data_IF_720410335294
#
_entry.id   IF_720410335294
#
_cell.length_a   1.000
_cell.length_b   1.000
_cell.length_c   1.000
_cell.angle_alpha   90.00
_cell.angle_beta   90.00
_cell.angle_gamma   90.00
#
_symmetry.space_group_name_H-M   'P 1'
#
loop_
_entity.id
_entity.type
_entity.pdbx_description
1 polymer ?
#
# COMPACT_ATOMS: atom_id res chain seq x y z
N UNK A 1 17.35 10.06 -24.56
CA UNK A 1 16.63 8.31 -25.40
C UNK A 1 17.49 7.33 -24.83
N UNK A 2 18.95 7.60 -25.54
CA UNK A 2 19.88 6.74 -25.59
C UNK A 2 20.77 6.24 -23.78
N UNK A 3 20.40 7.06 -23.05
CA UNK A 3 20.94 6.41 -21.96
C UNK A 3 19.50 5.35 -21.16
N UNK A 4 18.59 5.98 -21.60
CA UNK A 4 17.29 4.74 -20.63
C UNK A 4 17.42 3.45 -21.56
N UNK A 5 17.75 3.42 -23.46
CA UNK A 5 17.11 2.30 -23.80
C UNK A 5 19.10 1.18 -23.46
N UNK A 6 20.07 1.76 -23.14
CA UNK A 6 21.48 1.52 -22.53
C UNK A 6 21.01 0.73 -21.07
N UNK A 7 20.09 1.35 -20.30
CA UNK A 7 19.81 0.67 -18.85
C UNK A 7 19.10 -0.27 -19.04
N UNK A 8 17.91 -0.15 -19.97
CA UNK A 8 17.39 -1.41 -20.22
C UNK A 8 17.75 -2.51 -20.42
N UNK A 9 18.78 -2.83 -21.57
CA UNK A 9 19.49 -3.41 -22.44
C UNK A 9 20.10 -4.18 -20.94
N UNK A 10 20.84 -3.47 -20.31
CA UNK A 10 21.78 -3.76 -19.38
C UNK A 10 21.00 -4.39 -18.31
N UNK A 11 19.73 -4.08 -17.76
CA UNK A 11 19.07 -4.92 -16.59
C UNK A 11 18.33 -5.96 -17.88
N UNK A 12 17.87 -6.13 -18.56
CA UNK A 12 17.57 -7.42 -19.21
C UNK A 12 18.48 -8.41 -19.42
N UNK A 13 19.84 -7.94 -19.91
CA UNK A 13 21.55 -8.86 -20.01
C UNK A 13 21.52 -9.71 -18.79
N UNK A 14 21.58 -8.97 -17.14
CA UNK A 14 21.22 -9.66 -16.58
C UNK A 14 20.30 -10.26 -15.47
N UNK A 15 18.97 -9.67 -16.35
CA UNK A 15 17.87 -10.61 -16.10
C UNK A 15 17.42 -10.28 -14.43
N UNK A 16 17.59 -8.54 -14.42
CA UNK A 16 16.74 -7.49 -13.42
C UNK A 16 15.57 -7.37 -14.31
N UNK A 17 14.49 -6.88 -13.31
CA UNK A 17 13.28 -6.35 -13.47
C UNK A 17 13.45 -4.79 -13.85
N UNK A 18 12.44 -4.14 -14.49
CA UNK A 18 12.40 -3.04 -15.00
C UNK A 18 12.32 -1.89 -13.57
N UNK A 19 11.30 -2.98 -12.80
CA UNK A 19 11.05 -2.52 -11.07
C UNK A 19 11.92 -2.77 -10.47
N UNK A 20 12.44 -2.38 -9.49
CA UNK A 20 13.33 -2.30 -8.45
C UNK A 20 12.38 -3.71 -7.53
N UNK A 21 13.05 -4.59 -7.12
CA UNK A 21 12.52 -5.54 -6.04
C UNK A 21 11.70 -5.03 -4.61
N UNK A 22 12.41 -4.21 -4.02
CA UNK A 22 11.79 -3.07 -3.15
C UNK A 22 10.11 -2.30 -3.87
N UNK A 23 10.21 -1.95 -4.81
CA UNK A 23 9.26 -0.72 -5.57
C UNK A 23 7.79 -2.42 -5.33
N UNK A 24 8.56 -3.65 -5.87
CA UNK A 24 7.20 -4.27 -6.16
C UNK A 24 6.44 -5.09 -4.78
N UNK A 25 7.76 -5.00 -3.92
CA UNK A 25 7.26 -5.29 -2.43
C UNK A 25 6.65 -4.55 -1.72
N UNK A 26 7.03 -2.58 -1.81
CA UNK A 26 6.25 -2.11 -1.10
C UNK A 26 4.99 -1.65 -1.67
N UNK A 27 4.59 -1.89 -3.19
CA UNK A 27 3.26 -2.13 -3.71
C UNK A 27 2.62 -3.24 -3.31
N UNK A 28 2.88 -4.15 -3.74
CA UNK A 28 2.72 -5.67 -2.60
C UNK A 28 2.03 -5.44 -1.69
N UNK A 29 2.65 -4.42 -0.29
CA UNK A 29 2.27 -4.34 0.86
C UNK A 29 1.25 -3.70 0.96
N UNK A 30 1.36 -2.40 0.35
CA UNK A 30 0.50 -1.31 0.08
C UNK A 30 -1.30 -1.73 -0.36
N UNK A 31 -1.02 -2.79 -1.18
CA UNK A 31 -2.07 -3.35 -1.89
C UNK A 31 -3.27 -3.70 -0.86
N UNK A 32 -2.10 -4.84 -0.36
CA UNK A 32 -2.35 -5.90 0.79
C UNK A 32 -3.78 -5.19 2.23
N UNK A 33 -3.10 -3.75 2.41
CA UNK A 33 -3.88 -2.56 3.00
C UNK A 33 -4.70 -2.11 2.81
N UNK A 34 -4.81 -1.99 1.01
CA UNK A 34 -5.35 -0.58 1.15
C UNK A 34 -7.09 -1.02 0.93
N UNK A 35 -7.70 -0.16 1.29
CA UNK A 35 -9.23 -0.20 1.57
C UNK A 35 -10.08 0.81 1.13
N UNK A 36 -11.07 1.08 0.48
CA UNK A 36 -11.78 1.81 -0.09
C UNK A 36 -11.97 3.26 1.06
N UNK A 37 -11.76 3.17 2.71
CA UNK A 37 -12.07 3.99 3.54
C UNK A 37 -10.68 4.83 3.60
N UNK A 38 -9.62 4.37 2.53
CA UNK A 38 -8.40 5.36 3.08
C UNK A 38 -8.50 6.48 2.14
N UNK A 39 -9.36 6.63 0.98
CA UNK A 39 -9.52 7.79 0.32
C UNK A 39 -10.74 8.27 0.36
N UNK A 40 -11.46 8.32 1.62
CA UNK A 40 -13.07 9.22 1.77
C UNK A 40 -12.45 10.52 2.12
N UNK A 41 -13.14 11.56 1.44
CA UNK A 41 -13.11 12.82 1.33
C UNK A 41 -12.98 13.41 2.80
N UNK A 42 -13.90 12.73 3.57
CA UNK A 42 -14.69 13.27 4.75
C UNK A 42 -12.93 13.34 5.92
N UNK A 43 -11.83 12.62 5.70
CA UNK A 43 -10.80 12.48 6.41
C UNK A 43 -11.24 11.37 7.54
N UNK A 44 -12.41 11.26 8.48
CA UNK A 44 -12.94 11.21 9.72
C UNK A 44 -12.43 9.67 9.84
N UNK A 45 -12.53 8.79 8.39
CA UNK A 45 -12.14 7.27 8.69
C UNK A 45 -10.98 6.90 8.26
N UNK A 46 -9.92 7.71 7.95
CA UNK A 46 -8.20 7.44 7.85
C UNK A 46 -7.43 7.49 9.27
N UNK A 47 -7.11 5.83 9.40
CA UNK A 47 -6.14 5.61 10.57
C UNK A 47 -4.85 6.29 9.97
N UNK A 48 -4.20 7.28 10.79
CA UNK A 48 -3.13 7.45 11.42
C UNK A 48 -1.89 6.70 11.55
N UNK A 49 -2.29 5.00 11.79
CA UNK A 49 -1.34 4.25 11.45
C UNK A 49 -1.95 3.79 10.29
N UNK A 50 -2.30 3.78 9.63
CA UNK A 50 -2.35 2.86 7.94
C UNK A 50 -1.35 3.93 7.35
N UNK A 51 -0.54 3.23 6.37
CA UNK A 51 0.59 3.62 6.13
C UNK A 51 -0.05 3.61 4.47
N UNK A 52 -1.38 3.31 3.90
CA UNK A 52 -2.07 3.90 2.73
C UNK A 52 -2.52 5.01 2.92
N UNK A 53 -3.08 5.57 4.41
CA UNK A 53 -3.79 6.67 4.84
C UNK A 53 -2.38 8.01 4.71
N UNK A 54 -1.43 7.40 4.95
CA UNK A 54 0.17 8.56 4.59
C UNK A 54 -0.06 9.49 3.36
N UNK A 55 0.16 10.63 3.14
CA UNK A 55 -0.03 11.19 2.36
C UNK A 55 1.15 10.96 1.11
N UNK A 56 2.52 10.69 1.49
CA UNK A 56 3.64 10.30 0.67
C UNK A 56 3.27 8.87 -0.14
N UNK A 57 3.10 7.90 0.99
CA UNK A 57 2.65 6.35 0.33
C UNK A 57 1.43 6.17 -0.43
N UNK A 58 0.24 7.34 0.01
CA UNK A 58 -0.96 6.77 -0.47
C UNK A 58 -0.82 7.08 -2.19
N UNK A 59 -0.27 8.37 -2.68
CA UNK A 59 0.53 8.35 -3.95
C UNK A 59 0.55 7.13 -4.79
N UNK A 60 1.60 6.28 -4.43
CA UNK A 60 2.13 5.48 -5.00
C UNK A 60 0.76 3.89 -4.77
N UNK A 61 0.33 3.91 -3.49
CA UNK A 61 -0.89 3.26 -3.57
C UNK A 61 -2.02 3.40 -4.84
N UNK A 62 -2.44 4.78 -5.05
CA UNK A 62 -3.53 4.75 -5.88
C UNK A 62 -3.58 3.77 -7.37
N UNK A 63 -2.69 3.56 -8.06
CA UNK A 63 -3.03 3.01 -8.71
C UNK A 63 -3.02 1.25 -8.90
N UNK A 64 -2.52 1.09 -8.10
CA UNK A 64 -2.24 -0.64 -6.72
C UNK A 64 -4.07 -1.60 -6.69
N UNK A 65 -4.61 -2.15 -7.10
CA UNK A 65 -5.68 -3.22 -6.77
C UNK A 65 -5.95 -2.66 -5.37
N UNK A 66 -7.65 -2.48 -4.65
CA UNK A 66 -7.78 -2.66 -3.34
C UNK A 66 -7.50 -4.18 -2.63
N UNK A 67 -7.12 -4.44 -1.40
CA UNK A 67 -7.46 -5.77 -0.63
C UNK A 67 -8.72 -6.20 -0.54
N UNK A 68 -8.82 -7.11 -0.85
CA UNK A 68 -10.23 -8.23 -0.62
C UNK A 68 -10.19 -8.90 0.70
N UNK A 69 -10.66 -8.28 1.46
CA UNK A 69 -10.93 -8.97 2.80
C UNK A 69 -11.87 -9.40 3.42
N UNK A 70 -12.21 -10.96 3.43
CA UNK A 70 -13.86 -11.82 3.26
C UNK A 70 -14.11 -11.56 5.06
N UNK A 71 -12.89 -10.84 5.78
CA UNK A 71 -13.73 -11.17 7.37
C UNK A 71 -13.12 -9.75 7.47
N UNK A 72 -13.69 -9.16 8.48
CA UNK A 72 -13.60 -8.17 8.92
C UNK A 72 -13.19 -7.91 10.73
N UNK A 73 -12.24 -7.61 11.04
CA UNK A 73 -12.13 -7.13 12.86
C UNK A 73 -12.59 -6.08 13.18
N UNK A 74 -12.99 -5.80 14.26
CA UNK A 74 -13.53 -4.48 15.04
C UNK A 74 -12.32 -4.72 16.40
N UNK A 75 -11.46 -3.21 15.93
CA UNK A 75 -10.64 -2.94 16.61
C UNK A 75 -10.95 -1.30 17.62
N UNK A 76 -10.49 -1.48 18.78
CA UNK A 76 -10.79 -0.67 19.57
C UNK A 76 -9.96 0.91 19.19
N UNK A 77 -10.68 1.98 18.85
CA UNK A 77 -9.96 3.33 18.38
C UNK A 77 -9.16 3.75 19.71
N UNK A 78 -9.91 3.94 20.77
CA UNK A 78 -8.95 4.03 21.67
C UNK A 78 -8.11 3.41 22.06
N UNK A 79 -7.70 2.09 22.49
CA UNK A 79 -6.82 1.67 22.95
C UNK A 79 -5.47 0.17 21.16
N UNK A 80 -6.55 0.50 20.22
CA UNK A 80 -5.57 -0.35 19.31
C UNK A 80 -5.88 -1.68 19.27
N UNK A 81 -7.02 -2.23 20.25
CA UNK A 81 -6.50 -4.17 20.27
C UNK A 81 -7.90 -4.28 19.53
N UNK A 82 -7.35 -5.56 19.44
CA UNK A 82 -9.26 -5.91 18.80
C UNK A 82 -10.37 -6.25 19.92
N UNK A 83 -11.36 -5.79 19.31
CA UNK A 83 -12.37 -5.23 20.27
C UNK A 83 -12.79 -6.51 20.77
N UNK A 84 -13.52 -7.10 21.81
CA UNK A 84 -13.74 -8.30 23.15
C UNK A 84 -15.53 -7.56 23.48
N UNK A 85 -15.96 -8.47 24.51
CA UNK A 85 -17.35 -8.27 25.35
C UNK A 85 -16.60 -6.86 26.56
N UNK A 86 -15.47 -6.21 26.44
CA UNK A 86 -14.95 -5.70 28.12
C UNK A 86 -14.24 -4.09 27.20
N UNK A 87 -14.50 -3.99 25.60
CA UNK A 87 -13.90 -3.43 25.10
C UNK A 87 -14.45 -2.18 24.51
#
# INVERSE_FOLDING_TARGET
MLIQQFRYDNYRLHQLGNNSVFTITLQAGLSAIKTPQCYKEDGSSKNPDCPVCSKSLNKLAQPLPMAHCANSRLVCKISGDVMNENN
#
